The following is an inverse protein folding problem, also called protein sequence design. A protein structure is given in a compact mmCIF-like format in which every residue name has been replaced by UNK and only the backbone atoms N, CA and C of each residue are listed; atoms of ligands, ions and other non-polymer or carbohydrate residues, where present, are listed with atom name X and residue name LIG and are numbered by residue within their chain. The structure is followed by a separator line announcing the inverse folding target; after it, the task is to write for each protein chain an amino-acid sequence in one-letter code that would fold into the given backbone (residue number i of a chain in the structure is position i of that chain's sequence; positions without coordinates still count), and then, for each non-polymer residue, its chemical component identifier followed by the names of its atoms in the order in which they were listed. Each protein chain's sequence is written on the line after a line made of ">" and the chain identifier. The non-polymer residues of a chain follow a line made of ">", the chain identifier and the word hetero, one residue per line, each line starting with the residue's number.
data_IF_931028268859
#
_entry.id   IF_931028268859
#
_cell.length_a   1.000
_cell.length_b   1.000
_cell.length_c   1.000
_cell.angle_alpha   90.00
_cell.angle_beta   90.00
_cell.angle_gamma   90.00
#
_symmetry.space_group_name_H-M   'P 1'
#
loop_
_entity.id
_entity.type
_entity.pdbx_description
1 polymer ?
#
# COMPACT_ATOMS: atom_id res chain seq x y z
N UNK A 1 36.50 5.27 3.93
CA UNK A 1 35.15 4.45 3.71
C UNK A 1 34.04 3.53 3.90
N UNK A 2 34.27 3.85 5.11
CA UNK A 2 33.54 2.39 6.57
C UNK A 2 32.38 2.22 5.71
N UNK A 3 31.71 1.19 4.89
CA UNK A 3 30.78 0.50 4.79
C UNK A 3 29.77 0.24 6.34
N UNK A 4 28.60 1.19 6.12
CA UNK A 4 27.27 0.29 7.47
C UNK A 4 27.57 -1.18 7.16
N UNK A 5 27.84 -2.12 8.43
CA UNK A 5 28.06 -3.12 8.28
C UNK A 5 26.89 -3.96 7.64
N UNK A 6 26.61 -4.54 6.97
CA UNK A 6 25.85 -5.29 6.28
C UNK A 6 24.95 -6.19 7.91
N UNK A 7 23.47 -5.63 7.78
CA UNK A 7 22.56 -6.06 8.91
C UNK A 7 21.69 -7.50 7.82
N UNK A 8 21.98 -8.61 8.42
CA UNK A 8 20.98 -9.48 7.85
C UNK A 8 19.70 -9.22 8.55
N UNK A 9 18.86 -9.93 7.54
CA UNK A 9 17.25 -9.58 7.85
C UNK A 9 16.69 -10.84 9.45
N UNK A 10 17.68 -11.73 9.60
CA UNK A 10 17.49 -12.10 10.90
C UNK A 10 18.02 -11.17 12.18
N UNK A 11 19.26 -10.77 11.66
CA UNK A 11 19.90 -9.74 13.02
C UNK A 11 19.02 -8.48 13.31
N UNK A 12 18.24 -8.05 12.33
CA UNK A 12 16.75 -6.78 12.36
C UNK A 12 15.94 -7.65 13.47
N UNK A 13 15.31 -8.83 12.79
CA UNK A 13 14.47 -9.32 13.19
C UNK A 13 14.39 -9.68 14.78
N UNK A 14 15.64 -9.98 14.91
CA UNK A 14 15.60 -9.74 16.94
C UNK A 14 16.10 -8.42 17.38
N UNK A 15 16.37 -7.52 16.78
CA UNK A 15 16.63 -6.37 17.32
C UNK A 15 15.34 -5.31 17.70
N UNK A 16 13.95 -5.95 17.17
CA UNK A 16 12.97 -5.39 17.15
C UNK A 16 12.40 -5.92 18.24
N UNK A 17 12.08 -4.84 19.50
CA UNK A 17 11.30 -5.77 20.32
C UNK A 17 10.08 -6.55 20.11
N UNK A 18 9.42 -7.27 21.50
CA UNK A 18 8.52 -8.61 21.07
C UNK A 18 7.18 -8.08 20.71
N UNK A 19 6.98 -5.97 21.03
CA UNK A 19 5.85 -5.39 20.58
C UNK A 19 6.01 -5.51 19.12
N UNK A 20 6.81 -5.13 18.64
CA UNK A 20 7.07 -4.84 17.42
C UNK A 20 6.73 -6.00 16.43
N UNK A 21 7.58 -7.04 17.04
CA UNK A 21 7.34 -8.37 15.95
C UNK A 21 5.95 -8.98 15.97
N UNK A 22 5.07 -8.54 17.20
CA UNK A 22 3.77 -8.59 17.44
C UNK A 22 2.73 -8.15 16.18
N UNK A 23 2.95 -6.60 16.19
CA UNK A 23 2.79 -6.09 15.07
C UNK A 23 2.77 -6.16 13.85
N UNK A 24 4.17 -6.65 13.09
CA UNK A 24 3.70 -6.89 12.36
C UNK A 24 3.43 -8.19 11.97
N UNK A 25 3.68 -8.88 12.27
CA UNK A 25 2.93 -10.14 12.77
C UNK A 25 1.02 -10.42 12.25
N UNK A 26 0.56 -9.74 13.22
CA UNK A 26 -0.90 -9.37 12.92
C UNK A 26 -1.29 -8.39 11.88
N UNK A 27 -0.23 -7.64 11.13
CA UNK A 27 -0.60 -6.66 10.23
C UNK A 27 -1.63 -7.66 9.14
N UNK A 28 -2.58 -7.38 8.63
CA UNK A 28 -3.27 -7.80 8.00
C UNK A 28 -3.05 -7.42 5.93
N UNK A 29 -3.44 -8.77 5.53
CA UNK A 29 -2.60 -8.03 3.76
C UNK A 29 -3.30 -6.83 3.34
N UNK A 30 -5.02 -7.04 3.85
CA UNK A 30 -5.64 -6.27 3.18
C UNK A 30 -6.80 -5.61 4.39
N UNK A 31 -7.40 -4.59 4.69
CA UNK A 31 -8.62 -4.62 5.37
C UNK A 31 -9.50 -3.99 4.06
N UNK A 32 -11.13 -4.33 4.34
CA UNK A 32 -12.35 -4.15 3.60
C UNK A 32 -13.47 -3.38 4.44
N UNK A 33 -13.83 -2.25 4.13
CA UNK A 33 -15.35 -2.11 5.02
C UNK A 33 -16.79 -1.90 3.83
N UNK A 34 -17.44 -1.20 4.01
CA UNK A 34 -18.54 -1.27 3.31
C UNK A 34 -18.52 -0.74 1.50
N UNK A 35 -17.67 0.46 1.70
CA UNK A 35 -17.48 0.80 0.48
C UNK A 35 -16.18 0.78 -0.41
N UNK A 36 -14.88 0.40 0.24
CA UNK A 36 -13.46 0.20 0.35
C UNK A 36 -12.98 -0.64 0.02
N UNK A 37 -11.49 -1.25 -0.46
CA UNK A 37 -10.52 -2.22 -0.08
C UNK A 37 -9.22 -1.37 0.12
N UNK A 38 -8.87 -1.32 1.27
CA UNK A 38 -7.73 -0.99 1.46
C UNK A 38 -6.36 -2.06 1.18
N UNK A 39 -5.39 -1.67 0.97
CA UNK A 39 -4.44 -2.73 0.58
C UNK A 39 -2.94 -2.24 -0.01
N UNK A 40 -1.80 -2.97 0.06
CA UNK A 40 -0.48 -2.16 0.29
C UNK A 40 -0.79 -2.24 -1.67
N UNK A 41 -0.28 -2.73 -2.18
CA UNK A 41 0.29 -2.66 -3.84
C UNK A 41 -1.44 -2.65 -4.90
N UNK A 42 -2.00 -3.41 -4.80
CA UNK A 42 -3.18 -3.77 -5.18
C UNK A 42 -4.06 -5.21 -5.24
N UNK A 43 -4.72 -4.93 -6.39
CA UNK A 43 -5.50 -6.65 -6.64
C UNK A 43 -4.89 -7.40 -7.93
N UNK A 44 -5.50 -8.38 -7.95
CA UNK A 44 -5.49 -9.04 -9.22
C UNK A 44 -6.68 -9.08 -10.09
N UNK A 45 -6.43 -7.92 -11.01
CA UNK A 45 -7.98 -7.80 -12.28
C UNK A 45 -9.03 -8.94 -12.36
N UNK A 46 -10.34 -9.22 -11.73
CA UNK A 46 -10.97 -10.27 -12.10
C UNK A 46 -10.97 -11.42 -11.34
N UNK A 47 -10.14 -10.94 -9.91
CA UNK A 47 -10.18 -12.00 -9.16
C UNK A 47 -10.70 -11.93 -8.17
N UNK A 48 -11.89 -12.58 -7.09
CA UNK A 48 -12.64 -11.84 -6.06
C UNK A 48 -11.51 -11.94 -4.75
N UNK A 49 -11.50 -11.14 -4.15
CA UNK A 49 -10.72 -10.88 -2.94
C UNK A 49 -9.87 -12.13 -2.07
N UNK A 50 -11.05 -13.19 -2.15
CA UNK A 50 -10.84 -14.47 -1.01
C UNK A 50 -9.77 -15.17 -1.80
N UNK A 51 -9.15 -14.72 -3.23
CA UNK A 51 -8.53 -15.15 -3.95
C UNK A 51 -7.51 -15.19 -4.27
N UNK A 52 -6.97 -13.72 -3.73
CA UNK A 52 -6.07 -13.01 -4.01
C UNK A 52 -5.07 -13.51 -3.48
N UNK A 53 -4.21 -13.41 -4.35
CA UNK A 53 -2.52 -13.72 -3.98
C UNK A 53 -1.53 -12.96 -3.21
N UNK A 54 -0.74 -13.20 -2.02
CA UNK A 54 -0.56 -12.37 -1.48
C UNK A 54 0.78 -11.85 -1.86
N UNK A 55 1.77 -11.92 -2.54
CA UNK A 55 2.31 -11.75 -3.58
C UNK A 55 1.84 -9.98 -4.20
N UNK A 56 0.74 -10.56 -5.02
CA UNK A 56 0.38 -9.68 -5.83
C UNK A 56 -0.04 -8.57 -4.45
N UNK A 57 -1.03 -8.61 -3.75
CA UNK A 57 -0.95 -7.64 -2.69
C UNK A 57 -0.07 -7.18 -2.09
N UNK A 58 0.99 -7.27 -1.94
CA UNK A 58 1.95 -6.84 -2.04
C UNK A 58 3.20 -6.30 -2.77
N UNK A 59 2.95 -6.41 -4.18
CA UNK A 59 4.20 -6.01 -4.91
C UNK A 59 3.54 -5.76 -6.53
N UNK A 60 1.41 -6.30 -6.60
CA UNK A 60 1.74 -5.79 -8.03
C UNK A 60 1.92 -4.31 -8.29
N UNK A 61 2.16 -3.80 -9.85
CA UNK A 61 2.52 -2.52 -10.50
C UNK A 61 0.89 -2.60 -11.41
N UNK A 62 1.55 -2.95 -12.71
CA UNK A 62 1.14 -2.21 -14.16
C UNK A 62 -0.18 -2.81 -14.23
N UNK A 63 -0.09 -4.44 -14.16
CA UNK A 63 -1.38 -5.04 -14.36
C UNK A 63 -2.49 -4.60 -13.33
N UNK A 64 -2.50 -4.20 -12.04
CA UNK A 64 -3.66 -3.63 -11.48
C UNK A 64 -3.50 -2.46 -12.37
N UNK A 65 -2.95 -1.25 -12.09
CA UNK A 65 -2.80 0.13 -12.58
C UNK A 65 -3.63 0.05 -13.73
N UNK A 66 -3.05 -0.15 -14.69
CA UNK A 66 -3.75 0.01 -15.93
C UNK A 66 -4.86 -1.26 -16.61
N UNK A 67 -5.61 -2.10 -15.39
CA UNK A 67 -7.13 -2.72 -15.59
C UNK A 67 -7.83 -2.38 -15.10
N UNK A 68 -8.96 -2.19 -15.19
CA UNK A 68 -10.68 -2.39 -14.22
C UNK A 68 -10.31 -3.28 -13.44
N UNK A 69 -10.96 -3.04 -11.89
CA UNK A 69 -10.50 -4.04 -11.10
C UNK A 69 -11.73 -5.18 -11.15
N UNK A 70 -12.53 -4.93 -11.53
CA UNK A 70 -13.91 -5.41 -11.38
C UNK A 70 -14.52 -5.59 -10.20
N UNK A 71 -14.58 -5.02 -9.21
CA UNK A 71 -14.80 -4.97 -7.87
C UNK A 71 -16.32 -3.75 -7.98
N UNK A 72 -16.93 -4.28 -7.05
CA UNK A 72 -17.86 -3.02 -7.01
C UNK A 72 -17.16 -2.27 -5.85
N UNK A 73 -16.30 -2.28 -5.15
CA UNK A 73 -15.83 -1.21 -3.97
C UNK A 73 -14.13 -0.63 -4.96
N UNK A 74 -14.05 0.32 -4.73
CA UNK A 74 -12.93 1.19 -4.66
C UNK A 74 -11.48 1.26 -3.94
N UNK A 75 -10.94 0.45 -4.51
CA UNK A 75 -9.58 -0.03 -4.18
C UNK A 75 -8.78 1.37 -3.78
N UNK A 76 -8.14 1.58 -2.45
CA UNK A 76 -7.23 2.66 -2.14
C UNK A 76 -5.99 1.74 -2.07
N UNK A 77 -5.39 2.34 -2.44
CA UNK A 77 -3.12 1.65 -2.14
C UNK A 77 -2.26 2.43 -2.52
N UNK A 78 -0.87 2.03 -2.20
CA UNK A 78 0.21 2.61 -2.03
C UNK A 78 0.81 1.43 -3.16
N UNK A 79 2.33 1.55 -2.77
CA UNK A 79 3.28 0.53 -3.26
C UNK A 79 4.08 1.57 -4.67
N UNK A 80 3.39 1.80 -5.53
CA UNK A 80 3.89 2.37 -6.80
C UNK A 80 3.97 4.34 -6.61
N UNK A 81 4.74 4.78 -6.50
CA UNK A 81 4.77 6.38 -6.32
C UNK A 81 4.17 6.88 -7.42
N UNK A 82 3.83 8.01 -7.31
CA UNK A 82 3.24 9.00 -8.30
C UNK A 82 3.69 10.25 -7.50
N UNK A 83 3.25 11.33 -9.00
CA UNK A 83 3.61 12.45 -8.65
C UNK A 83 2.76 13.62 -7.90
N UNK A 84 1.33 12.78 -8.04
CA UNK A 84 0.05 13.94 -7.24
C UNK A 84 -0.54 12.06 -7.29
N UNK A 85 -1.59 12.34 -6.22
CA UNK A 85 -2.59 11.06 -6.47
C UNK A 85 -2.88 10.66 -7.84
N UNK A 86 -2.90 9.17 -7.48
CA UNK A 86 -3.33 8.22 -8.50
C UNK A 86 -5.30 8.06 -8.06
N UNK A 87 -6.23 8.91 -9.33
CA UNK A 87 -7.66 8.92 -9.39
C UNK A 87 -7.68 8.03 -10.03
N UNK A 88 -9.07 6.92 -10.04
CA UNK A 88 -9.50 6.02 -10.87
C UNK A 88 -10.61 6.16 -10.31
N UNK A 89 -12.03 5.73 -11.50
CA UNK A 89 -13.20 5.37 -10.64
C UNK A 89 -13.27 4.15 -9.85
N UNK A 90 -12.27 3.30 -10.26
CA UNK A 90 -12.55 1.87 -9.50
C UNK A 90 -11.01 1.82 -8.11
N UNK A 91 -10.29 3.11 -8.29
CA UNK A 91 -8.90 2.76 -7.42
C UNK A 91 -8.72 4.44 -6.89
N UNK A 92 -7.90 4.37 -6.23
CA UNK A 92 -7.17 5.70 -5.73
C UNK A 92 -5.63 4.96 -4.79
N UNK A 93 -4.81 6.02 -5.62
CA UNK A 93 -2.81 5.50 -5.39
C UNK A 93 -2.73 7.24 -4.56
N UNK A 94 -2.33 6.18 -2.92
CA UNK A 94 -1.81 7.36 -2.10
C UNK A 94 -0.81 7.92 -1.79
N UNK A 95 0.27 6.54 -2.31
CA UNK A 95 2.11 6.87 -2.47
C UNK A 95 2.35 8.16 -3.46
N UNK A 96 2.58 8.93 -3.15
CA UNK A 96 3.72 10.08 -3.65
C UNK A 96 4.52 10.57 -3.12
N UNK A 97 5.13 9.19 -2.98
CA UNK A 97 7.12 9.21 -2.93
C UNK A 97 7.52 10.20 -1.76
N UNK A 98 7.05 10.07 -0.82
CA UNK A 98 7.62 10.90 0.59
C UNK A 98 8.82 10.62 0.94
N UNK A 99 9.50 9.46 0.65
CA UNK A 99 10.89 9.33 0.71
C UNK A 99 11.48 9.59 -0.10
N UNK A 100 11.22 9.77 -1.56
CA UNK A 100 11.81 10.43 -2.88
C UNK A 100 11.67 11.90 -3.10
N UNK A 101 11.66 12.81 -2.47
CA UNK A 101 11.41 14.11 -2.15
C UNK A 101 9.98 14.36 -2.95
N UNK A 102 9.48 13.44 -2.39
CA UNK A 102 7.59 14.23 -2.88
C UNK A 102 7.47 14.18 -1.22
N UNK A 103 5.45 14.14 -1.09
CA UNK A 103 5.12 14.45 0.01
C UNK A 103 4.44 13.52 0.69
N UNK A 104 3.69 13.45 2.12
CA UNK A 104 2.93 11.96 2.51
C UNK A 104 1.58 12.18 2.03
N UNK A 105 0.69 11.97 1.81
CA UNK A 105 -0.55 12.15 1.73
C UNK A 105 -1.58 10.54 1.53
N UNK A 106 -2.28 11.38 2.82
CA UNK A 106 -3.32 10.92 3.02
C UNK A 106 -5.15 11.15 2.05
N UNK A 107 -5.49 10.22 1.87
CA UNK A 107 -7.04 10.49 1.55
C UNK A 107 -8.31 10.43 2.83
N UNK A 108 -9.15 11.37 2.75
CA UNK A 108 -10.12 11.79 3.49
C UNK A 108 -11.03 11.00 3.01
N UNK A 109 -12.39 9.63 3.44
CA UNK A 109 -13.59 8.92 2.37
C UNK A 109 -14.68 9.37 3.57
N UNK A 110 -15.44 9.25 2.47
CA UNK A 110 -15.96 9.42 1.41
C UNK A 110 -15.79 10.95 0.67
N UNK A 111 -15.71 12.05 1.24
CA UNK A 111 -15.23 12.98 0.24
C UNK A 111 -14.24 12.87 -0.73
N UNK A 112 -13.49 12.29 -0.66
CA UNK A 112 -12.18 11.97 -1.80
C UNK A 112 -10.80 13.04 -1.48
N UNK A 113 -11.29 13.49 -0.17
CA UNK A 113 -9.93 14.78 0.25
C UNK A 113 -8.88 14.84 0.34
N UNK A 114 -7.48 15.12 -0.49
CA UNK A 114 -6.63 14.34 0.09
C UNK A 114 -5.50 15.95 0.96
N UNK A 115 -4.85 15.28 1.86
CA UNK A 115 -4.33 15.91 2.64
C UNK A 115 -3.03 15.85 2.75
N UNK A 116 -1.84 16.61 2.46
CA UNK A 116 -0.95 16.21 2.09
C UNK A 116 0.49 17.23 3.39
N UNK A 117 1.55 15.85 3.59
CA UNK A 117 2.39 16.49 4.69
C UNK A 117 2.59 18.24 4.07
N UNK A 118 2.98 19.24 5.26
CA UNK A 118 3.71 20.37 4.21
C UNK A 118 5.38 19.59 4.73
N UNK A 119 5.62 20.50 3.61
CA UNK A 119 7.51 20.17 3.27
C UNK A 119 7.64 21.75 4.04
#
# INVERSE_FOLDING_TARGET
>A
LGGEPFVSHTQVAHALSQKHRDFYANLRWYYEDRYYIYVHAGIRPGVPMFRQERHDLAWIRDDFIFSPTGLSKKVVFGHTPFARPFVKEDKIGVDTGAIYGGVLTAVQLPEEIFIQSHR
#
